data_IF_496841375327
#
_entry.id   IF_496841375327
#
_cell.length_a   1.000
_cell.length_b   1.000
_cell.length_c   1.000
_cell.angle_alpha   90.00
_cell.angle_beta   90.00
_cell.angle_gamma   90.00
#
_symmetry.space_group_name_H-M   'P 1'
#
loop_
_entity.id
_entity.type
_entity.pdbx_description
1 polymer ?
#
# COMPACT_ATOMS: atom_id res chain seq x y z
N UNK A 1 -14.21 -4.84 -2.44
CA UNK A 1 -14.13 -3.88 -2.91
C UNK A 1 -13.05 -2.95 -1.95
N UNK A 2 -11.37 -2.30 -2.55
CA UNK A 2 -10.62 -1.35 -1.52
C UNK A 2 -11.38 -0.32 -1.47
N UNK A 3 -12.05 0.44 -2.53
CA UNK A 3 -11.80 2.07 -2.14
C UNK A 3 -12.69 2.34 -1.21
N UNK A 4 -13.94 1.38 -0.92
CA UNK A 4 -14.86 1.72 0.42
C UNK A 4 -14.18 1.84 1.59
N UNK A 5 -13.31 0.92 1.48
CA UNK A 5 -12.48 0.68 2.73
C UNK A 5 -11.76 2.09 3.22
N UNK A 6 -10.99 2.14 2.18
CA UNK A 6 -10.30 3.59 2.34
C UNK A 6 -11.11 4.79 2.69
N UNK A 7 -12.05 5.08 2.36
CA UNK A 7 -13.07 6.22 2.58
C UNK A 7 -13.75 5.72 4.31
N UNK A 8 -14.19 4.73 4.40
CA UNK A 8 -15.17 4.43 5.59
C UNK A 8 -14.05 4.53 6.69
N UNK A 9 -12.67 3.31 6.46
CA UNK A 9 -12.01 3.12 8.07
C UNK A 9 -10.83 4.25 7.78
N UNK A 10 -10.72 4.92 6.80
CA UNK A 10 -9.25 5.85 7.12
C UNK A 10 -9.52 6.94 6.24
N UNK A 11 -11.09 7.76 6.23
CA UNK A 11 -10.74 8.99 5.82
C UNK A 11 -10.67 9.30 4.23
N UNK A 12 -10.28 8.50 3.28
CA UNK A 12 -9.30 9.02 2.35
C UNK A 12 -10.52 8.68 0.77
N UNK A 13 -10.42 9.22 -0.08
CA UNK A 13 -11.44 9.67 -1.34
C UNK A 13 -10.70 8.81 -2.18
N UNK A 14 -10.77 8.00 -3.24
CA UNK A 14 -9.91 7.87 -4.49
C UNK A 14 -10.40 8.68 -5.66
N UNK A 15 -10.32 10.06 -6.05
CA UNK A 15 -9.96 10.68 -6.92
C UNK A 15 -10.14 10.20 -8.58
N UNK A 16 -8.99 9.10 -8.73
CA UNK A 16 -8.71 8.36 -9.74
C UNK A 16 -9.36 7.03 -9.48
N UNK A 17 -9.31 6.26 -10.75
CA UNK A 17 -9.34 4.95 -10.54
C UNK A 17 -7.91 4.28 -10.01
N UNK A 18 -7.53 3.19 -8.89
CA UNK A 18 -6.85 2.25 -8.89
C UNK A 18 -6.19 1.68 -9.96
N UNK A 19 -5.06 1.71 -10.16
CA UNK A 19 -4.24 1.16 -11.34
C UNK A 19 -3.26 0.06 -11.00
N UNK A 20 -2.59 -0.99 -11.79
CA UNK A 20 -1.15 -1.44 -11.76
C UNK A 20 -0.40 -0.71 -12.93
N UNK A 21 0.92 -0.22 -11.87
CA UNK A 21 1.45 0.49 -13.24
C UNK A 21 3.18 0.18 -12.93
N UNK A 22 3.97 -0.17 -13.54
CA UNK A 22 5.52 0.07 -13.74
C UNK A 22 6.20 1.51 -13.56
N UNK A 23 6.70 1.82 -12.36
CA UNK A 23 7.37 2.87 -12.25
C UNK A 23 8.55 2.66 -11.75
N UNK A 24 9.44 3.57 -12.46
CA UNK A 24 11.20 3.19 -12.10
C UNK A 24 11.57 1.62 -11.85
N UNK A 25 10.68 0.97 -12.59
CA UNK A 25 11.31 -0.51 -13.47
C UNK A 25 10.62 -1.30 -11.74
N UNK A 26 9.66 -0.99 -11.15
CA UNK A 26 9.08 -1.59 -10.11
C UNK A 26 7.71 -1.29 -10.50
N UNK A 27 6.76 -3.17 -10.21
CA UNK A 27 5.66 -3.04 -10.10
C UNK A 27 4.59 -2.36 -9.26
N UNK A 28 4.33 -1.56 -9.30
CA UNK A 28 3.23 -0.94 -8.33
C UNK A 28 1.93 -1.50 -8.74
N UNK A 29 1.25 -2.69 -7.76
CA UNK A 29 0.29 -3.26 -7.17
C UNK A 29 -1.42 -2.09 -7.44
N UNK A 30 -0.72 -1.32 -6.65
CA UNK A 30 -1.96 0.00 -6.41
C UNK A 30 -1.30 1.11 -6.40
N UNK A 31 -1.34 1.57 -8.07
CA UNK A 31 -1.53 3.34 -7.97
C UNK A 31 -2.41 4.28 -7.86
N UNK A 32 -2.56 5.22 -7.04
CA UNK A 32 -3.77 6.07 -7.27
C UNK A 32 -3.64 7.41 -6.29
N UNK A 33 -4.09 8.51 -7.21
CA UNK A 33 -4.63 9.81 -6.21
C UNK A 33 -5.66 9.56 -4.86
N UNK A 34 -5.80 10.89 -3.96
CA UNK A 34 -7.11 10.34 -3.44
C UNK A 34 -7.05 12.14 -2.55
N UNK A 35 -7.75 12.24 -2.43
CA UNK A 35 -7.61 13.05 -0.77
C UNK A 35 -7.94 12.49 0.61
N UNK A 36 -7.31 13.03 1.96
CA UNK A 36 -7.95 12.71 2.64
C UNK A 36 -7.56 13.85 3.66
N UNK A 37 -8.76 14.18 4.26
CA UNK A 37 -8.26 15.58 5.15
C UNK A 37 -8.34 16.70 4.21
N UNK A 38 -8.80 16.99 2.89
CA UNK A 38 -9.06 18.20 2.03
C UNK A 38 -7.13 18.15 1.84
N UNK A 39 -6.53 17.06 1.32
CA UNK A 39 -5.37 17.19 0.72
C UNK A 39 -5.32 16.07 -0.29
N UNK A 40 -4.52 16.59 -0.93
CA UNK A 40 -4.31 15.50 -1.89
C UNK A 40 -2.95 14.43 -1.84
N UNK A 41 -3.01 13.24 -1.78
CA UNK A 41 -2.18 11.91 -1.35
C UNK A 41 -2.21 11.13 -2.23
N UNK A 42 -1.02 10.33 -2.66
CA UNK A 42 -1.08 9.67 -3.39
C UNK A 42 -1.07 8.64 -2.95
N UNK A 43 -2.07 7.20 -3.44
CA UNK A 43 -2.34 5.70 -2.64
C UNK A 43 -0.74 4.84 -3.58
N UNK A 44 -0.03 4.55 -2.63
CA UNK A 44 0.81 3.26 -2.90
C UNK A 44 0.17 2.18 -2.46
N UNK A 45 0.53 0.86 -3.09
CA UNK A 45 0.57 -0.67 -2.46
C UNK A 45 1.20 -1.48 -3.14
N UNK A 46 0.80 -2.64 -2.29
CA UNK A 46 1.40 -4.18 -2.61
C UNK A 46 0.52 -4.85 -2.31
N UNK A 47 0.39 -5.94 -2.97
CA UNK A 47 -0.85 -7.03 -2.67
C UNK A 47 -0.28 -8.48 -2.76
N UNK A 48 -0.39 -9.21 -1.98
CA UNK A 48 0.07 -10.23 -1.72
C UNK A 48 -0.64 -11.58 -0.92
N UNK A 49 -0.77 -12.93 -1.40
CA UNK A 49 -1.53 -13.77 -0.92
C UNK A 49 -1.57 -13.90 0.69
N UNK A 50 -0.05 -13.63 0.89
CA UNK A 50 0.34 -13.99 2.66
C UNK A 50 1.46 -13.27 2.80
N UNK A 51 1.19 -12.28 4.12
CA UNK A 51 2.28 -11.46 4.60
C UNK A 51 3.61 -12.42 5.88
N UNK A 52 3.42 -13.22 5.91
CA UNK A 52 3.67 -13.90 6.84
C UNK A 52 5.14 -15.44 6.33
N UNK A 53 5.77 -14.79 5.15
CA UNK A 53 6.47 -15.51 4.95
C UNK A 53 7.91 -14.94 5.32
N UNK A 54 8.63 -15.74 6.58
CA UNK A 54 9.62 -15.90 7.33
C UNK A 54 10.75 -16.60 6.15
N UNK A 55 10.11 -17.00 5.27
CA UNK A 55 10.50 -18.32 3.96
C UNK A 55 12.14 -18.11 3.79
N UNK A 56 12.29 -17.02 2.92
CA UNK A 56 13.72 -16.99 2.43
C UNK A 56 14.75 -15.55 3.67
N UNK A 57 15.40 -15.90 4.09
CA UNK A 57 16.62 -15.19 4.54
C UNK A 57 17.31 -14.16 3.72
N UNK A 58 16.86 -14.51 2.18
CA UNK A 58 17.43 -13.26 1.28
C UNK A 58 16.14 -12.29 0.64
N UNK A 59 15.07 -12.57 0.76
CA UNK A 59 13.81 -11.23 0.24
C UNK A 59 14.23 -10.19 1.23
N UNK A 60 13.86 -8.84 0.64
CA UNK A 60 13.30 -7.76 1.53
C UNK A 60 12.18 -8.04 2.10
N UNK A 61 12.06 -7.43 3.56
CA UNK A 61 11.12 -7.17 4.15
C UNK A 61 9.47 -6.52 2.94
N UNK A 62 8.16 -7.25 2.93
CA UNK A 62 7.07 -6.95 2.69
C UNK A 62 6.98 -5.24 2.81
N UNK A 63 7.82 -4.18 3.98
CA UNK A 63 7.41 -2.95 4.34
C UNK A 63 8.75 -2.20 3.95
N UNK A 64 10.06 -3.04 3.33
CA UNK A 64 11.27 -2.27 2.37
C UNK A 64 10.11 -2.62 0.88
N UNK A 65 10.12 -3.78 0.37
CA UNK A 65 9.34 -3.50 -0.79
C UNK A 65 8.40 -2.48 -1.35
N UNK A 66 7.64 -2.66 -0.36
CA UNK A 66 6.73 -1.29 -0.10
C UNK A 66 7.51 0.29 -0.43
N UNK A 67 8.60 0.38 1.02
CA UNK A 67 8.83 1.47 1.01
C UNK A 67 9.81 1.94 -0.68
N UNK A 68 10.63 1.16 -1.09
CA UNK A 68 11.23 1.34 -1.99
C UNK A 68 10.57 1.47 -3.73
N UNK A 69 9.42 1.14 -3.64
CA UNK A 69 8.02 1.48 -4.33
C UNK A 69 7.88 2.55 -4.08
N UNK A 70 7.63 2.92 -3.22
CA UNK A 70 7.15 4.50 -2.73
C UNK A 70 8.45 5.58 -2.81
N UNK A 71 9.74 5.23 -2.75
CA UNK A 71 10.51 5.76 -3.37
C UNK A 71 10.52 6.15 -4.98
N UNK A 72 10.47 4.89 -5.61
CA UNK A 72 10.21 4.87 -7.01
C UNK A 72 9.03 5.96 -7.67
N UNK A 73 7.80 6.15 -6.88
CA UNK A 73 6.75 6.83 -7.13
C UNK A 73 7.72 8.16 -6.88
N UNK A 74 7.66 8.40 -5.50
CA UNK A 74 8.23 9.85 -5.28
C UNK A 74 9.41 10.65 -6.65
N UNK A 75 10.20 10.07 -6.73
CA UNK A 75 11.01 9.97 -7.77
C UNK A 75 10.35 10.40 -9.26
N UNK A 76 9.68 9.80 -9.41
CA UNK A 76 8.81 9.63 -10.91
C UNK A 76 7.70 11.11 -11.15
N UNK A 77 6.93 11.50 -10.13
CA UNK A 77 5.69 11.82 -10.23
C UNK A 77 6.21 13.16 -9.20
N UNK A 78 7.00 13.22 -8.20
CA UNK A 78 7.61 14.35 -7.12
C UNK A 78 7.30 13.98 -5.68
N UNK A 79 7.69 15.02 -5.03
CA UNK A 79 7.45 15.12 -3.30
C UNK A 79 5.97 15.16 -3.50
N UNK A 80 5.39 14.25 -3.08
CA UNK A 80 3.85 13.76 -2.41
C UNK A 80 3.34 13.14 -0.81
N UNK A 81 1.93 13.57 -0.79
CA UNK A 81 1.42 12.73 1.36
C UNK A 81 1.42 11.34 0.45
N UNK A 82 2.09 10.31 0.74
CA UNK A 82 1.85 9.15 0.68
C UNK A 82 0.91 8.09 1.62
N UNK A 83 -0.24 7.89 1.26
CA UNK A 83 -0.69 6.86 2.14
C UNK A 83 -0.32 5.29 1.49
N UNK A 84 0.08 4.49 2.55
CA UNK A 84 0.91 3.26 1.90
C UNK A 84 -0.54 2.10 2.43
N UNK A 85 -0.34 1.15 1.21
CA UNK A 85 -1.71 0.21 1.44
C UNK A 85 -0.87 -1.44 0.75
N UNK A 86 -1.30 -2.05 2.14
CA UNK A 86 -1.25 -3.62 1.52
C UNK A 86 -2.50 -4.19 1.64
N UNK A 87 -2.43 -5.33 0.97
CA UNK A 87 -3.48 -6.09 0.55
C UNK A 87 -3.16 -7.31 0.77
N UNK A 88 -3.45 -8.18 1.38
CA UNK A 88 -3.88 -9.61 1.73
C UNK A 88 -4.84 -10.24 2.25
N UNK A 89 -4.70 -11.62 2.01
CA UNK A 89 -5.99 -12.60 2.38
C UNK A 89 -5.61 -12.92 4.09
N UNK A 90 -4.04 -13.04 4.88
CA UNK A 90 -4.06 -13.15 5.98
C UNK A 90 -2.77 -12.37 6.36
N UNK A 91 -3.09 -11.62 7.33
CA UNK A 91 -2.10 -10.91 8.48
C UNK A 91 -1.96 -11.50 9.68
N UNK A 92 -0.71 -11.87 10.04
CA UNK A 92 -0.40 -12.26 11.95
C UNK A 92 -1.12 -10.94 12.86
N UNK A 93 -1.81 -10.74 14.42
CA UNK A 93 -1.80 -9.99 14.64
C UNK A 93 -0.63 -8.90 14.96
N UNK A 94 0.53 -9.68 14.92
CA UNK A 94 1.93 -8.83 15.27
C UNK A 94 2.45 -8.35 14.17
N UNK A 95 2.32 -8.63 12.61
CA UNK A 95 2.14 -7.95 11.86
C UNK A 95 1.49 -6.53 11.53
N UNK A 96 0.17 -7.08 11.85
CA UNK A 96 -0.85 -5.49 11.55
C UNK A 96 -0.55 -4.52 12.80
N UNK A 97 -0.04 -5.08 14.16
CA UNK A 97 0.89 -4.44 14.90
C UNK A 97 2.11 -3.23 14.50
N UNK A 98 2.64 -4.11 13.69
CA UNK A 98 4.43 -2.98 13.14
C UNK A 98 4.02 -2.51 11.73
N UNK A 99 2.37 -3.01 11.15
CA UNK A 99 2.50 -2.09 10.03
C UNK A 99 1.37 -0.61 10.68
N UNK A 100 0.37 -1.15 11.32
CA UNK A 100 0.37 0.70 12.73
C UNK A 100 1.49 1.36 12.56
N UNK A 101 1.98 0.82 13.50
CA UNK A 101 3.22 1.51 13.91
C UNK A 101 3.65 2.12 12.96
N UNK A 102 4.31 1.40 11.52
CA UNK A 102 4.62 2.35 10.39
C UNK A 102 3.86 2.95 9.58
N UNK A 103 2.45 3.59 10.20
CA UNK A 103 1.51 4.16 9.62
C UNK A 103 0.87 3.67 7.88
N UNK A 104 1.11 2.21 8.15
CA UNK A 104 0.42 1.58 6.47
C UNK A 104 -0.76 0.55 7.01
N UNK A 105 -1.50 1.01 5.92
CA UNK A 105 -2.87 0.30 5.97
C UNK A 105 -2.98 -1.31 5.48
N UNK A 106 -3.57 -1.86 6.69
CA UNK A 106 -3.07 -3.31 5.65
C UNK A 106 -4.92 -3.44 5.90
N UNK A 107 -5.03 -4.07 4.38
CA UNK A 107 -6.93 -4.55 4.46
C UNK A 107 -7.02 -6.21 4.03
N UNK A 108 -6.85 -6.63 4.81
CA UNK A 108 -7.44 -8.27 4.75
C UNK A 108 -8.30 -8.79 3.82
N UNK A 109 -8.48 -9.57 3.04
CA UNK A 109 -9.67 -9.08 2.46
C UNK A 109 -9.55 -10.88 1.40
N UNK A 110 -11.03 -11.99 1.98
CA UNK A 110 -10.93 -13.33 1.36
C UNK A 110 -11.28 -13.56 0.15
N UNK A 111 -12.03 -12.50 -0.75
CA UNK A 111 -11.97 -12.33 -2.07
C UNK A 111 -11.06 -11.41 -2.79
N UNK A 112 -10.18 -11.73 -3.48
CA UNK A 112 -9.22 -11.32 -4.71
C UNK A 112 -9.14 -12.27 -6.07
#
# INVERSE_FOLDING_TARGET
>A
MLPPVLLRDHGITIKNKIIRAEVGGKEINLLSRGEKEGREVMIVGEAKLRLDERRESKKPDVFDELEEKVQAVLAEFGPAEIVKVLITHYATRKFLDLAREKGIIVVQRFEW
#
